data_IF_491818219430
#
_entry.id   IF_491818219430
#
_cell.length_a   1.000
_cell.length_b   1.000
_cell.length_c   1.000
_cell.angle_alpha   90.00
_cell.angle_beta   90.00
_cell.angle_gamma   90.00
#
_symmetry.space_group_name_H-M   'P 1'
#
loop_
_entity.id
_entity.type
_entity.pdbx_description
1 polymer ?
#
# COMPACT_ATOMS: atom_id res chain seq x y z
N UNK A 1 6.19 -13.83 10.27
CA UNK A 1 7.23 -13.04 10.37
C UNK A 1 7.83 -12.07 9.26
N UNK A 2 7.85 -10.67 9.72
CA UNK A 2 8.46 -10.11 8.87
C UNK A 2 9.59 -9.25 9.20
N UNK A 3 10.87 -9.66 7.65
CA UNK A 3 11.81 -8.99 7.78
C UNK A 3 11.82 -7.58 7.46
N UNK A 4 11.24 -6.38 8.56
CA UNK A 4 11.38 -5.05 8.00
C UNK A 4 12.35 -4.41 9.01
N UNK A 5 13.22 -4.79 9.69
CA UNK A 5 14.43 -3.74 10.23
C UNK A 5 15.38 -3.87 10.72
N UNK A 6 15.92 -4.84 9.51
CA UNK A 6 17.10 -5.63 9.54
C UNK A 6 18.20 -5.24 8.34
N UNK A 7 17.45 -4.80 7.29
CA UNK A 7 17.66 -4.25 5.77
C UNK A 7 18.55 -2.89 5.73
N UNK A 8 18.26 -1.83 6.89
CA UNK A 8 18.91 -0.78 6.57
C UNK A 8 20.39 -0.43 6.74
N UNK A 9 21.20 -1.62 7.40
CA UNK A 9 22.74 -1.41 7.27
C UNK A 9 23.77 -2.64 6.45
N UNK A 10 22.82 -3.09 5.70
CA UNK A 10 23.66 -3.97 4.82
C UNK A 10 24.50 -3.46 3.48
N UNK A 11 25.89 -3.29 3.30
CA UNK A 11 26.19 -2.36 2.25
C UNK A 11 25.66 -3.23 0.89
N UNK A 12 25.50 -2.88 0.33
CA UNK A 12 25.39 -3.10 -1.08
C UNK A 12 26.36 -2.66 -2.04
N UNK A 13 26.89 -4.05 -2.20
CA UNK A 13 28.52 -4.28 -3.39
C UNK A 13 27.99 -4.48 -4.54
N UNK A 14 28.35 -3.79 -5.42
CA UNK A 14 27.95 -4.58 -6.97
C UNK A 14 28.97 -4.03 -8.10
N UNK A 15 29.31 -4.98 -9.18
CA UNK A 15 30.12 -5.20 -9.88
C UNK A 15 29.22 -4.79 -11.81
N UNK A 16 29.95 -4.16 -12.08
CA UNK A 16 29.18 -4.16 -13.44
C UNK A 16 29.97 -4.54 -14.46
N UNK A 17 29.77 -5.16 -15.76
CA UNK A 17 30.56 -5.53 -16.65
C UNK A 17 29.58 -5.36 -17.63
N UNK A 18 30.45 -5.85 -18.91
CA UNK A 18 29.49 -5.82 -20.13
C UNK A 18 29.80 -6.96 -20.72
N UNK A 19 28.45 -7.87 -21.63
CA UNK A 19 28.67 -9.48 -21.62
C UNK A 19 28.12 -9.50 -23.03
N UNK A 20 28.78 -10.61 -23.94
CA UNK A 20 28.33 -10.86 -25.19
C UNK A 20 27.30 -12.19 -24.68
N UNK A 21 26.14 -12.25 -25.03
CA UNK A 21 25.37 -13.48 -24.95
C UNK A 21 25.17 -13.87 -26.10
N UNK A 22 25.21 -15.47 -26.32
CA UNK A 22 25.26 -16.29 -27.45
C UNK A 22 23.55 -15.83 -27.92
N UNK A 23 23.77 -15.84 -29.22
CA UNK A 23 22.06 -15.37 -30.36
C UNK A 23 22.06 -13.65 -29.91
N UNK A 24 22.28 -13.02 -29.46
CA UNK A 24 22.14 -11.63 -28.92
C UNK A 24 22.80 -10.66 -29.68
N UNK A 25 22.39 -10.08 -30.58
CA UNK A 25 23.37 -9.16 -31.26
C UNK A 25 23.39 -7.92 -30.21
N UNK A 26 24.59 -7.40 -29.77
CA UNK A 26 24.56 -6.44 -29.20
C UNK A 26 25.48 -6.47 -27.78
N UNK A 27 25.82 -5.15 -27.34
CA UNK A 27 26.10 -5.50 -25.54
C UNK A 27 25.26 -5.44 -24.94
N UNK A 28 25.19 -6.44 -23.85
CA UNK A 28 24.46 -6.68 -22.67
C UNK A 28 25.69 -5.82 -21.13
N UNK A 29 24.82 -5.26 -20.91
CA UNK A 29 25.33 -4.99 -19.63
C UNK A 29 24.76 -6.04 -18.11
N UNK A 30 25.99 -6.86 -17.61
CA UNK A 30 25.84 -7.68 -16.82
C UNK A 30 26.27 -6.20 -14.87
N UNK A 31 25.06 -6.46 -14.22
CA UNK A 31 25.61 -6.27 -12.63
C UNK A 31 25.09 -7.36 -12.19
N UNK A 32 26.37 -7.54 -11.21
CA UNK A 32 26.45 -8.62 -9.85
C UNK A 32 26.47 -8.01 -8.80
N UNK A 33 25.41 -8.18 -8.08
CA UNK A 33 24.76 -7.40 -6.53
C UNK A 33 25.12 -8.45 -5.61
N UNK A 34 25.67 -7.76 -4.61
CA UNK A 34 25.66 -8.85 -3.56
C UNK A 34 24.63 -7.94 -1.78
N UNK A 35 24.34 -8.41 -1.16
CA UNK A 35 24.02 -7.80 0.34
C UNK A 35 22.58 -7.36 -0.07
N UNK A 36 21.53 -8.17 -1.06
CA UNK A 36 20.27 -8.47 -0.66
C UNK A 36 19.61 -9.26 0.23
N UNK A 37 20.36 -9.65 0.71
CA UNK A 37 19.51 -10.85 1.98
C UNK A 37 19.64 -12.28 0.80
N UNK A 38 20.37 -12.24 0.13
CA UNK A 38 20.66 -13.93 -0.93
C UNK A 38 22.18 -14.11 -0.02
N UNK A 39 22.50 -15.59 -0.42
CA UNK A 39 24.25 -15.83 0.02
C UNK A 39 24.84 -15.97 -1.68
N UNK A 40 24.03 -15.87 -2.53
CA UNK A 40 24.48 -15.62 -3.99
C UNK A 40 24.54 -14.41 -4.34
N UNK A 41 25.45 -13.89 -5.21
CA UNK A 41 24.84 -12.60 -5.63
C UNK A 41 23.83 -12.94 -6.88
N UNK A 42 22.86 -11.74 -6.34
CA UNK A 42 21.76 -11.12 -7.95
C UNK A 42 22.53 -10.72 -9.00
N UNK A 43 21.84 -11.62 -10.26
CA UNK A 43 22.29 -10.87 -11.26
C UNK A 43 21.66 -10.29 -12.39
N UNK A 44 21.64 -8.51 -12.47
CA UNK A 44 20.93 -8.07 -13.56
C UNK A 44 21.28 -7.67 -14.74
N UNK A 45 20.39 -8.68 -15.81
CA UNK A 45 20.98 -8.04 -17.17
C UNK A 45 20.09 -6.72 -18.00
N UNK A 46 21.26 -5.78 -18.69
CA UNK A 46 20.17 -4.77 -19.01
C UNK A 46 21.11 -4.41 -20.55
N UNK A 47 20.24 -4.08 -21.56
CA UNK A 47 20.27 -3.75 -22.79
C UNK A 47 20.93 -2.27 -22.97
N UNK A 48 20.13 -1.76 -21.82
CA UNK A 48 20.52 0.16 -21.46
C UNK A 48 21.67 0.26 -21.18
N UNK A 49 22.99 0.73 -22.02
CA UNK A 49 24.04 1.00 -21.62
C UNK A 49 24.14 2.34 -20.54
N UNK A 50 23.11 3.22 -21.08
CA UNK A 50 23.52 4.20 -20.16
C UNK A 50 22.42 4.83 -19.39
N UNK A 51 21.79 3.41 -18.92
CA UNK A 51 21.59 3.70 -17.46
C UNK A 51 22.94 3.25 -16.14
N UNK A 52 22.53 4.20 -15.27
CA UNK A 52 23.89 3.59 -13.67
C UNK A 52 23.22 2.18 -13.59
N UNK A 53 24.29 1.65 -12.69
CA UNK A 53 24.27 0.10 -12.01
C UNK A 53 23.44 0.06 -10.84
N UNK A 54 23.23 1.57 -10.50
CA UNK A 54 22.36 2.30 -9.29
C UNK A 54 21.02 2.57 -9.46
N UNK A 55 20.59 3.01 -10.31
CA UNK A 55 19.55 2.88 -11.15
C UNK A 55 18.97 1.99 -11.52
N UNK A 56 19.19 0.72 -12.41
CA UNK A 56 19.63 -0.52 -12.45
C UNK A 56 18.90 -1.30 -11.27
N UNK A 57 19.61 -1.26 -10.75
CA UNK A 57 19.23 -1.80 -8.78
C UNK A 57 17.74 -1.14 -8.08
N UNK A 58 17.67 -0.10 -8.76
CA UNK A 58 16.74 0.55 -7.72
C UNK A 58 15.44 0.40 -8.41
N UNK A 59 15.78 0.58 -9.58
CA UNK A 59 14.43 0.29 -10.64
C UNK A 59 13.82 -1.32 -10.38
N UNK A 60 14.67 -1.91 -10.39
CA UNK A 60 14.84 -3.48 -10.06
C UNK A 60 14.03 -4.03 -8.51
N UNK A 61 14.24 -3.36 -7.79
CA UNK A 61 13.64 -3.37 -6.54
C UNK A 61 12.39 -2.90 -6.45
N UNK A 62 12.07 -2.41 -7.34
CA UNK A 62 10.49 -1.79 -7.53
C UNK A 62 9.94 -2.82 -8.31
N UNK A 63 10.22 -3.75 -8.53
CA UNK A 63 9.64 -4.80 -9.38
C UNK A 63 8.61 -5.88 -8.50
N UNK A 64 9.01 -5.88 -7.10
CA UNK A 64 7.99 -6.10 -6.10
C UNK A 64 7.16 -5.58 -5.81
N UNK A 65 6.56 -4.37 -6.24
CA UNK A 65 5.44 -3.51 -5.70
C UNK A 65 4.48 -4.45 -6.32
N UNK A 66 4.75 -4.85 -7.48
CA UNK A 66 3.72 -5.94 -8.21
C UNK A 66 2.78 -6.82 -7.21
N UNK A 67 3.54 -7.39 -7.22
CA UNK A 67 3.74 -8.86 -6.14
C UNK A 67 3.24 -8.29 -4.66
N UNK A 68 3.47 -7.53 -4.04
CA UNK A 68 3.17 -6.75 -3.37
C UNK A 68 1.59 -6.56 -3.01
N UNK A 69 1.55 -5.63 -4.28
CA UNK A 69 0.28 -5.54 -4.39
C UNK A 69 -0.86 -6.45 -4.97
N UNK A 70 -0.61 -7.05 -5.30
CA UNK A 70 -1.17 -8.41 -5.63
C UNK A 70 -1.44 -9.40 -4.37
N UNK A 71 -0.53 -9.35 -3.23
CA UNK A 71 -0.34 -10.15 -1.85
C UNK A 71 -1.04 -9.42 -0.90
N UNK A 72 -1.70 -8.25 -0.97
CA UNK A 72 -2.08 -7.35 -0.45
C UNK A 72 -4.36 -7.41 -1.21
N UNK A 73 -4.26 -7.45 -2.26
CA UNK A 73 -5.57 -8.09 -2.66
C UNK A 73 -5.70 -9.64 -2.18
N UNK A 74 -5.20 -10.10 -2.37
CA UNK A 74 -5.19 -11.81 -1.83
C UNK A 74 -5.31 -12.23 -0.29
N UNK A 75 -4.84 -11.03 0.31
CA UNK A 75 -4.33 -11.28 1.86
C UNK A 75 -5.45 -10.30 2.69
N UNK A 76 -5.93 -9.76 2.12
CA UNK A 76 -6.30 -8.36 3.11
C UNK A 76 -8.11 -8.33 2.28
N UNK A 77 -8.14 -8.32 1.19
CA UNK A 77 -9.29 -8.10 0.40
C UNK A 77 -10.38 -9.78 -0.41
N UNK A 78 -9.07 -10.04 -0.32
CA UNK A 78 -9.78 -12.06 -0.10
C UNK A 78 -10.02 -12.05 -1.94
N UNK A 79 -8.84 -11.41 -3.24
CA UNK A 79 -9.70 -11.15 -4.40
C UNK A 79 -8.99 -12.29 -5.09
N UNK A 80 -8.95 -13.67 -4.49
CA UNK A 80 -8.04 -15.56 -4.89
C UNK A 80 -9.66 -16.04 -4.25
N UNK A 81 -10.62 -15.41 -3.60
CA UNK A 81 -12.29 -16.16 -3.60
C UNK A 81 -12.72 -15.46 -4.11
N UNK A 82 -13.45 -16.18 -4.75
CA UNK A 82 -14.08 -15.82 -5.84
C UNK A 82 -15.75 -15.47 -5.48
N UNK A 83 -16.45 -14.65 -5.40
CA UNK A 83 -18.03 -14.51 -4.46
C UNK A 83 -18.69 -14.97 -5.68
N UNK A 84 -18.72 -15.56 -6.96
CA UNK A 84 -19.61 -15.42 -8.13
C UNK A 84 -18.91 -15.84 -9.03
N UNK A 85 -19.33 -17.42 -9.64
CA UNK A 85 -19.44 -17.88 -11.10
C UNK A 85 -19.60 -16.45 -12.34
N UNK A 86 -20.46 -15.46 -12.23
CA UNK A 86 -20.57 -15.05 -12.82
C UNK A 86 -19.41 -14.29 -13.36
N UNK A 87 -18.64 -13.68 -14.67
CA UNK A 87 -17.71 -12.69 -14.71
C UNK A 87 -17.57 -11.55 -14.70
N UNK A 88 -18.99 -11.13 -15.21
CA UNK A 88 -19.25 -9.53 -14.44
C UNK A 88 -18.89 -9.05 -13.46
N UNK A 89 -19.31 -10.06 -12.19
CA UNK A 89 -19.42 -9.61 -11.13
C UNK A 89 -17.83 -9.82 -10.43
N UNK A 90 -17.18 -10.82 -10.85
CA UNK A 90 -15.68 -11.11 -10.67
C UNK A 90 -15.02 -9.92 -11.03
N UNK A 91 -15.13 -9.46 -12.05
CA UNK A 91 -14.37 -8.32 -12.66
C UNK A 91 -14.92 -7.04 -12.16
N UNK A 92 -16.42 -6.59 -11.37
CA UNK A 92 -16.66 -5.83 -10.58
C UNK A 92 -15.90 -5.66 -9.50
N UNK A 93 -15.53 -6.85 -8.55
CA UNK A 93 -14.77 -7.21 -7.01
C UNK A 93 -13.73 -6.78 -7.70
N UNK A 94 -12.97 -7.02 -8.29
CA UNK A 94 -11.60 -6.58 -8.93
C UNK A 94 -11.11 -5.67 -9.21
N UNK A 95 -12.02 -4.49 -9.82
CA UNK A 95 -12.26 -3.05 -9.30
C UNK A 95 -12.40 -2.34 -7.94
N UNK A 96 -13.61 -3.14 -7.94
CA UNK A 96 -13.81 -2.95 -6.03
C UNK A 96 -12.69 -2.54 -5.36
N UNK A 97 -11.79 -3.16 -5.75
CA UNK A 97 -10.33 -3.82 -5.00
C UNK A 97 -9.86 -2.99 -4.66
N UNK A 98 -9.35 -2.56 -5.89
CA UNK A 98 -8.39 -1.53 -6.47
C UNK A 98 -8.76 0.10 -6.22
N UNK A 99 -9.76 0.16 -5.94
CA UNK A 99 -10.65 1.29 -5.54
C UNK A 99 -10.30 1.35 -3.70
N UNK A 100 -10.70 0.40 -3.42
CA UNK A 100 -10.94 -0.01 -2.11
C UNK A 100 -9.15 0.28 -1.24
N UNK A 101 -8.31 -0.32 -1.90
CA UNK A 101 -7.05 -0.38 -1.77
C UNK A 101 -6.54 1.28 -1.92
N UNK A 102 -6.98 2.16 -3.13
CA UNK A 102 -6.55 3.37 -3.14
C UNK A 102 -7.32 4.09 -2.13
N UNK A 103 -8.65 3.90 -1.63
CA UNK A 103 -8.63 4.62 -0.17
C UNK A 103 -8.35 4.36 0.91
N UNK A 104 -7.24 2.96 0.94
CA UNK A 104 -6.66 3.00 1.90
C UNK A 104 -5.09 3.91 2.07
N UNK A 105 -5.06 3.78 0.57
CA UNK A 105 -3.43 4.55 0.26
C UNK A 105 -3.90 5.93 0.45
N UNK A 106 -4.94 6.74 0.44
CA UNK A 106 -5.32 7.67 0.20
C UNK A 106 -5.49 8.13 1.77
N UNK A 107 -5.77 7.38 2.99
CA UNK A 107 -6.18 7.24 4.37
C UNK A 107 -4.43 7.47 5.10
N UNK A 108 -3.95 6.69 4.48
CA UNK A 108 -2.66 6.01 5.24
C UNK A 108 -2.00 8.01 4.73
N UNK A 109 -1.96 8.32 3.97
CA UNK A 109 -1.23 9.51 3.72
C UNK A 109 -1.59 10.70 4.18
N UNK A 110 -2.82 10.64 5.03
CA UNK A 110 -3.61 11.74 5.88
C UNK A 110 -2.99 11.23 7.38
N UNK A 111 -2.77 10.17 7.85
CA UNK A 111 -2.26 9.73 8.87
C UNK A 111 -0.69 9.86 9.14
N UNK A 112 -0.07 10.81 10.18
CA UNK A 112 1.13 10.71 10.88
C UNK A 112 1.73 9.56 11.37
N UNK A 113 2.77 9.44 10.97
CA UNK A 113 3.44 8.16 11.04
C UNK A 113 2.42 7.06 10.14
N UNK A 114 2.10 6.74 9.93
CA UNK A 114 1.29 5.64 9.26
C UNK A 114 1.10 5.84 7.23
N UNK A 115 1.75 6.92 7.15
CA UNK A 115 1.77 7.09 5.22
C UNK A 115 2.26 5.91 4.58
N UNK A 116 2.66 4.94 4.88
CA UNK A 116 3.42 3.43 4.23
C UNK A 116 2.56 2.21 4.85
N UNK A 117 2.07 2.80 5.65
CA UNK A 117 0.99 1.52 6.31
C UNK A 117 0.43 0.72 5.51
N UNK A 118 0.07 -0.61 5.58
CA UNK A 118 -0.21 -1.82 4.65
C UNK A 118 -2.28 -1.53 5.27
N UNK A 119 -3.02 -1.85 4.23
CA UNK A 119 -4.58 -1.87 4.65
C UNK A 119 -4.79 -2.11 5.69
N UNK A 120 -4.38 -3.63 5.68
CA UNK A 120 -4.77 -4.43 7.04
C UNK A 120 -4.18 -3.70 8.35
N UNK A 121 -3.38 -3.43 8.41
CA UNK A 121 -2.78 -2.34 9.33
C UNK A 121 -3.96 -1.01 9.80
N UNK A 122 -4.37 -0.16 8.94
CA UNK A 122 -5.20 0.85 8.76
C UNK A 122 -6.58 0.10 9.27
N UNK A 123 -6.98 -1.24 8.68
CA UNK A 123 -8.29 -1.15 9.28
C UNK A 123 -7.66 -1.74 10.71
N UNK A 124 -7.23 -2.28 11.04
CA UNK A 124 -7.43 -2.51 12.47
C UNK A 124 -7.19 -1.44 13.81
N UNK A 125 -6.55 -0.62 13.15
CA UNK A 125 -5.90 0.46 13.65
C UNK A 125 -7.20 1.91 13.75
N UNK A 126 -7.64 2.41 12.66
CA UNK A 126 -8.42 3.01 12.59
C UNK A 126 -9.78 2.86 12.16
N UNK A 127 -10.44 1.88 11.40
CA UNK A 127 -11.58 1.46 10.43
C UNK A 127 -12.16 0.49 11.64
N UNK A 128 -11.57 -0.42 12.30
CA UNK A 128 -12.50 -1.72 12.93
C UNK A 128 -12.29 -0.60 14.25
N UNK A 129 -13.37 0.29 14.80
CA UNK A 129 -13.87 0.43 16.19
C UNK A 129 -15.60 0.38 16.16
N UNK A 130 -15.72 0.69 17.34
CA UNK A 130 -16.89 0.88 17.65
C UNK A 130 -17.34 2.34 18.38
N UNK A 131 -18.43 2.19 18.39
CA UNK A 131 -19.17 3.55 18.51
C UNK A 131 -20.44 3.26 18.57
N UNK A 132 -21.18 4.85 19.08
CA UNK A 132 -22.58 5.25 18.89
C UNK A 132 -22.66 6.22 17.97
N UNK A 133 -24.09 5.98 17.17
CA UNK A 133 -24.33 7.12 16.06
C UNK A 133 -25.88 7.77 16.72
N UNK A 134 -25.68 9.17 16.82
CA UNK A 134 -27.06 9.43 17.32
C UNK A 134 -27.55 10.15 16.45
N UNK A 135 -28.59 10.46 15.47
CA UNK A 135 -29.30 11.50 14.32
C UNK A 135 -30.18 12.45 15.50
N UNK A 136 -29.46 13.40 15.37
CA UNK A 136 -30.40 14.78 16.18
C UNK A 136 -30.83 15.64 15.06
N UNK A 137 -31.78 16.65 15.57
CA UNK A 137 -32.27 17.24 14.53
C UNK A 137 -31.62 18.10 13.62
N UNK A 138 -30.13 18.34 13.91
CA UNK A 138 -29.84 19.53 13.09
C UNK A 138 -28.03 18.32 12.48
N UNK A 139 -27.88 17.40 13.20
CA UNK A 139 -26.98 16.63 12.69
C UNK A 139 -26.66 15.46 12.86
N UNK A 140 -26.04 14.49 12.31
CA UNK A 140 -25.24 13.35 12.77
C UNK A 140 -24.18 12.95 13.77
N UNK A 141 -23.95 12.41 14.93
CA UNK A 141 -23.61 12.29 15.80
C UNK A 141 -22.72 11.34 15.57
N UNK A 142 -21.06 10.76 15.43
CA UNK A 142 -20.92 9.30 15.21
C UNK A 142 -19.70 9.63 16.32
N UNK A 143 -19.81 8.98 17.69
CA UNK A 143 -18.87 8.75 18.63
C UNK A 143 -18.46 7.50 18.85
N UNK A 144 -17.13 7.64 18.66
CA UNK A 144 -16.14 6.24 19.08
C UNK A 144 -15.42 6.56 19.89
N UNK A 145 -15.33 5.10 20.44
CA UNK A 145 -14.95 4.58 21.51
C UNK A 145 -13.41 5.04 22.10
N UNK A 146 -12.74 5.30 23.03
CA UNK A 146 -11.47 6.00 23.21
C UNK A 146 -10.79 4.86 22.91
N UNK A 147 -9.54 5.30 21.99
CA UNK A 147 -8.37 4.38 21.34
C UNK A 147 -7.29 5.52 21.21
N UNK A 148 -6.44 4.51 21.90
CA UNK A 148 -4.81 4.88 21.57
C UNK A 148 -4.22 6.23 20.06
N UNK A 149 -5.33 5.39 19.20
CA UNK A 149 -4.69 6.55 18.03
C UNK A 149 -5.94 6.96 17.76
N UNK A 150 -6.93 7.71 18.43
CA UNK A 150 -7.62 8.77 17.86
C UNK A 150 -7.26 9.83 18.25
N UNK A 151 -6.40 10.24 18.74
CA UNK A 151 -5.50 11.60 18.44
C UNK A 151 -4.98 11.99 17.11
N UNK A 152 -4.33 10.80 16.37
CA UNK A 152 -3.75 10.73 14.92
C UNK A 152 -5.06 11.15 14.48
N UNK A 153 -6.32 10.91 14.55
CA UNK A 153 -7.70 11.11 13.41
C UNK A 153 -7.82 12.31 13.68
N UNK A 154 -7.79 12.70 14.76
CA UNK A 154 -8.02 14.05 15.27
C UNK A 154 -6.90 15.37 14.23
N UNK A 155 -5.80 15.05 14.27
CA UNK A 155 -4.71 15.31 13.85
C UNK A 155 -4.43 15.71 12.34
N UNK A 156 -5.17 14.78 11.50
CA UNK A 156 -5.53 14.36 10.27
C UNK A 156 -6.91 15.52 9.51
N UNK A 157 -7.35 15.92 10.83
CA UNK A 157 -8.70 17.12 10.55
C UNK A 157 -10.02 16.16 10.12
N UNK A 158 -9.87 14.75 10.75
CA UNK A 158 -11.11 13.83 10.10
C UNK A 158 -12.21 13.53 11.17
N UNK A 159 -12.30 14.96 12.25
CA UNK A 159 -13.13 15.44 12.92
C UNK A 159 -14.29 15.94 12.66
N UNK A 160 -13.70 16.47 11.58
CA UNK A 160 -14.01 18.00 11.52
C UNK A 160 -15.64 17.62 10.21
N UNK A 161 -16.79 18.28 10.44
CA UNK A 161 -18.07 17.87 9.36
C UNK A 161 -17.20 18.60 8.15
N UNK A 162 -17.05 17.67 7.18
CA UNK A 162 -16.37 18.03 5.60
C UNK A 162 -18.05 17.63 4.81
N UNK A 163 -18.81 16.63 5.77
CA UNK A 163 -19.80 16.23 4.30
C UNK A 163 -21.77 16.55 4.96
N UNK A 164 -22.15 16.43 3.94
CA UNK A 164 -23.69 16.21 4.71
C UNK A 164 -24.01 14.83 4.23
N UNK A 165 -25.18 14.14 4.34
CA UNK A 165 -25.74 12.90 4.32
C UNK A 165 -26.91 13.25 3.44
N UNK A 166 -27.17 12.98 2.15
CA UNK A 166 -28.25 13.72 1.32
C UNK A 166 -29.30 13.28 1.20
N UNK A 167 -29.46 11.67 1.54
CA UNK A 167 -30.95 10.69 2.38
C UNK A 167 -31.17 10.83 3.05
N UNK A 168 -30.24 11.54 4.39
CA UNK A 168 -30.60 12.21 6.00
C UNK A 168 -30.83 13.91 5.87
N UNK A 169 -31.81 14.15 5.29
CA UNK A 169 -32.06 15.78 4.86
C UNK A 169 -31.20 16.59 4.78
N UNK A 170 -29.77 16.14 4.32
CA UNK A 170 -28.60 17.07 4.25
C UNK A 170 -28.04 16.92 5.23
N UNK A 171 -28.14 16.52 6.83
CA UNK A 171 -27.57 16.93 7.68
C UNK A 171 -26.39 16.67 7.81
N UNK A 172 -25.67 17.37 8.42
CA UNK A 172 -24.24 17.04 8.27
C UNK A 172 -23.74 15.90 9.28
N UNK A 173 -22.28 15.35 9.06
CA UNK A 173 -21.94 14.11 9.74
C UNK A 173 -21.12 14.73 10.58
N UNK A 174 -20.76 14.61 11.67
CA UNK A 174 -19.70 15.29 12.79
C UNK A 174 -18.85 13.68 13.70
N UNK A 175 -18.25 13.77 13.49
CA UNK A 175 -17.06 12.50 14.11
C UNK A 175 -16.18 12.82 15.76
N UNK A 176 -16.48 11.90 16.42
CA UNK A 176 -16.46 12.62 17.87
C UNK A 176 -15.14 11.38 18.29
N UNK A 177 -14.29 11.65 18.77
CA UNK A 177 -12.98 10.58 19.30
C UNK A 177 -13.12 10.89 20.73
N UNK A 178 -13.35 10.09 20.88
CA UNK A 178 -13.20 10.23 22.58
C UNK A 178 -11.86 9.34 23.25
#
# INVERSE_FOLDING_TARGET
MHPTAHRRHQRIRYVAETVQLPGYVGEIRQVAVTGLGREQPTLFLSNNSKESARALIVRYAGRNRVEDALGIGVNFFHLDCLASEVRLNVDLDAMLTVLANGCYRWLARQLHGFETAAPKQLFRKFVETSGVVEIERKRIVVRFDKRGHNPILREAGLDQPSQTIPWLQNLPLVFQYS
#
